data_IF_915622711409
#
_entry.id   IF_915622711409
#
_cell.length_a   1.000
_cell.length_b   1.000
_cell.length_c   1.000
_cell.angle_alpha   90.00
_cell.angle_beta   90.00
_cell.angle_gamma   90.00
#
_symmetry.space_group_name_H-M   'P 1'
#
loop_
_entity.id
_entity.type
_entity.pdbx_description
1 polymer ?
#
# COMPACT_ATOMS: atom_id res chain seq x y z
N UNK A 1 -0.55 17.36 -7.57
CA UNK A 1 -1.99 17.96 -7.44
C UNK A 1 -2.71 16.79 -7.75
N UNK A 2 -3.93 16.33 -7.45
CA UNK A 2 -4.85 15.25 -8.24
C UNK A 2 -5.11 15.70 -9.93
N UNK A 3 -4.57 14.79 -10.74
CA UNK A 3 -4.90 14.56 -12.16
C UNK A 3 -6.10 14.22 -12.39
N UNK A 4 -7.21 14.11 -13.78
CA UNK A 4 -8.37 13.15 -14.31
C UNK A 4 -7.48 11.71 -14.01
N UNK A 5 -8.26 10.73 -13.66
CA UNK A 5 -8.21 9.24 -13.47
C UNK A 5 -7.29 8.65 -14.94
N UNK A 6 -6.41 7.82 -14.88
CA UNK A 6 -5.73 7.39 -15.77
C UNK A 6 -6.24 5.93 -15.83
N UNK A 7 -7.53 5.45 -15.25
CA UNK A 7 -8.13 4.12 -15.24
C UNK A 7 -8.82 4.43 -15.22
N UNK A 8 -9.89 3.25 -14.95
CA UNK A 8 -12.14 3.17 -14.67
C UNK A 8 -12.16 2.35 -14.02
N UNK A 9 -13.62 2.74 -13.45
CA UNK A 9 -13.92 1.09 -12.95
C UNK A 9 -13.89 -0.19 -13.19
N UNK A 10 -13.07 -0.22 -14.31
CA UNK A 10 -13.33 -1.72 -14.92
C UNK A 10 -12.17 -2.38 -14.56
N UNK A 11 -11.07 -1.64 -14.07
CA UNK A 11 -9.60 -2.34 -13.61
C UNK A 11 -9.50 -3.61 -12.90
N UNK A 12 -9.36 -4.37 -12.78
CA UNK A 12 -9.42 -5.67 -12.67
C UNK A 12 -8.76 -5.72 -10.99
N UNK A 13 -9.26 -6.51 -10.01
CA UNK A 13 -8.75 -6.13 -8.60
C UNK A 13 -9.45 -4.90 -7.92
N UNK A 14 -9.79 -3.99 -8.40
CA UNK A 14 -10.51 -3.11 -7.79
C UNK A 14 -11.52 -3.02 -7.02
N UNK A 15 -11.29 -2.51 -5.85
CA UNK A 15 -11.99 -2.42 -4.67
C UNK A 15 -11.85 -1.29 -3.84
N UNK A 16 -13.04 -0.59 -3.54
CA UNK A 16 -13.81 0.06 -2.57
C UNK A 16 -13.31 0.14 -0.96
N UNK A 17 -11.77 1.06 0.01
CA UNK A 17 -11.84 1.46 0.90
C UNK A 17 -12.75 2.83 1.63
N UNK A 18 -13.40 2.02 2.95
CA UNK A 18 -14.30 3.25 3.40
C UNK A 18 -13.19 3.42 4.53
N UNK A 19 -12.96 4.77 4.55
CA UNK A 19 -11.96 5.79 5.47
C UNK A 19 -12.92 5.93 7.01
N UNK A 20 -12.52 6.10 7.93
CA UNK A 20 -12.95 6.82 9.18
C UNK A 20 -13.46 8.12 9.01
N UNK A 21 -13.53 8.73 8.21
CA UNK A 21 -14.29 9.47 7.41
C UNK A 21 -14.96 9.70 6.87
N UNK A 22 -15.48 8.42 6.47
CA UNK A 22 -16.59 8.03 5.43
C UNK A 22 -16.01 8.28 3.83
N UNK A 23 -15.10 8.75 3.23
CA UNK A 23 -14.39 9.07 2.18
C UNK A 23 -14.24 7.11 1.49
N UNK A 24 -14.92 7.42 0.24
CA UNK A 24 -13.82 6.27 -0.63
C UNK A 24 -13.16 6.02 -1.44
N UNK A 25 -12.32 5.48 -1.03
CA UNK A 25 -10.90 5.38 -1.45
C UNK A 25 -10.87 3.90 -2.60
N UNK A 26 -9.99 4.53 -3.62
CA UNK A 26 -10.03 3.63 -4.87
C UNK A 26 -9.07 2.65 -3.94
N UNK A 27 -8.98 1.23 -4.49
CA UNK A 27 -7.49 0.41 -4.21
C UNK A 27 -7.66 -0.68 -5.08
N UNK A 28 -6.60 -1.56 -6.05
CA UNK A 28 -6.39 -2.87 -6.12
C UNK A 28 -6.06 -3.67 -5.24
N UNK A 29 -6.63 -4.86 -5.00
CA UNK A 29 -5.93 -6.60 -4.25
C UNK A 29 -5.77 -7.06 -4.68
N UNK A 30 -4.58 -7.83 -5.27
CA UNK A 30 -3.92 -9.24 -5.61
C UNK A 30 -3.69 -10.03 -4.01
N UNK A 31 -4.40 -10.89 -3.98
CA UNK A 31 -3.83 -11.96 -3.41
C UNK A 31 -2.17 -12.61 -3.34
N UNK A 32 -1.37 -13.02 -1.75
CA UNK A 32 0.16 -13.21 -2.02
C UNK A 32 -0.22 -14.85 -2.35
N UNK A 33 0.91 -15.29 -2.90
CA UNK A 33 1.18 -16.55 -2.92
C UNK A 33 1.42 -17.19 -1.52
N UNK A 34 0.99 -18.81 -1.41
CA UNK A 34 1.18 -19.11 -0.11
C UNK A 34 2.51 -18.86 0.85
N UNK A 35 2.71 -18.01 1.84
CA UNK A 35 4.12 -17.91 2.56
C UNK A 35 4.20 -16.84 1.95
N UNK A 36 4.29 -16.17 1.24
CA UNK A 36 5.04 -14.26 1.02
C UNK A 36 4.08 -13.55 1.64
N UNK A 37 4.95 -12.46 1.58
CA UNK A 37 4.37 -11.42 2.37
C UNK A 37 3.64 -10.79 1.36
N UNK A 38 2.34 -9.62 2.53
CA UNK A 38 1.48 -8.23 1.19
C UNK A 38 2.42 -7.31 1.42
N UNK A 39 2.12 -6.51 -0.01
CA UNK A 39 2.98 -5.29 0.26
C UNK A 39 0.96 -4.19 0.08
N UNK A 40 1.56 -3.28 1.54
CA UNK A 40 0.80 -1.75 1.29
C UNK A 40 1.56 -1.11 0.27
N UNK A 41 0.79 -0.34 -0.65
CA UNK A 41 1.74 0.67 -1.66
C UNK A 41 1.05 2.15 -1.73
N UNK A 42 1.90 2.81 -0.97
CA UNK A 42 1.42 4.26 -1.26
C UNK A 42 2.27 4.96 -2.31
N UNK A 43 1.65 5.33 -3.68
CA UNK A 43 2.39 6.06 -5.43
C UNK A 43 2.56 7.09 -4.56
N UNK A 44 3.27 7.92 -6.12
CA UNK A 44 4.18 8.93 -5.85
C UNK A 44 3.07 10.27 -5.52
N UNK A 45 3.76 11.53 -5.62
CA UNK A 45 2.67 12.70 -5.62
C UNK A 45 2.24 12.90 -7.31
N UNK A 46 1.22 13.62 -7.41
CA UNK A 46 0.82 13.14 -8.83
C UNK A 46 0.50 12.52 -9.91
N UNK A 47 0.52 11.04 -8.74
CA UNK A 47 -0.07 9.35 -9.78
C UNK A 47 -1.39 9.23 -9.64
N UNK A 48 -1.34 8.39 -9.69
CA UNK A 48 -2.74 7.17 -9.33
C UNK A 48 -1.83 5.78 -9.63
N UNK A 49 -3.64 4.77 -9.12
CA UNK A 49 -3.23 3.86 -9.47
C UNK A 49 -2.76 3.05 -11.01
N UNK A 50 -3.43 3.36 -12.09
CA UNK A 50 -3.37 3.28 -13.40
C UNK A 50 -2.09 3.46 -13.74
N UNK A 51 -1.10 4.70 -13.52
CA UNK A 51 0.07 4.78 -13.36
C UNK A 51 1.14 3.78 -12.97
N UNK A 52 0.59 3.34 -11.62
CA UNK A 52 1.43 2.05 -10.68
C UNK A 52 1.05 0.50 -11.43
N UNK A 53 0.52 0.59 -12.52
CA UNK A 53 -0.48 -0.66 -12.75
C UNK A 53 1.11 -2.07 -13.26
N UNK A 54 2.27 -1.25 -13.89
CA UNK A 54 3.26 -2.40 -14.17
C UNK A 54 3.67 -2.58 -13.26
N UNK A 55 4.02 -1.71 -11.51
CA UNK A 55 4.90 -2.24 -10.80
C UNK A 55 4.44 -2.94 -10.07
N UNK A 56 2.97 -2.82 -9.48
CA UNK A 56 2.10 -3.65 -8.51
C UNK A 56 1.84 -5.07 -9.46
N UNK A 57 1.75 -4.92 -10.46
CA UNK A 57 1.56 -6.34 -11.36
C UNK A 57 3.23 -7.16 -11.21
N UNK A 58 4.06 -6.30 -11.53
CA UNK A 58 5.15 -6.74 -11.56
C UNK A 58 5.28 -7.69 -10.27
N UNK A 59 5.19 -7.05 -9.09
CA UNK A 59 5.37 -8.01 -7.49
C UNK A 59 4.48 -8.74 -7.33
N UNK A 60 3.33 -8.89 -8.24
CA UNK A 60 2.46 -9.86 -7.73
C UNK A 60 2.95 -10.45 -8.43
N UNK A 61 3.07 -11.17 -10.01
CA UNK A 61 3.70 -11.88 -10.83
C UNK A 61 5.23 -12.71 -9.73
N UNK A 62 5.69 -12.18 -9.09
CA UNK A 62 6.79 -12.71 -8.23
C UNK A 62 6.05 -12.89 -6.89
N UNK A 63 5.10 -13.26 -6.91
CA UNK A 63 3.41 -14.07 -5.99
C UNK A 63 3.82 -13.08 -4.32
N UNK A 64 4.19 -12.02 -5.00
CA UNK A 64 3.52 -10.77 -3.64
C UNK A 64 2.28 -10.62 -3.59
N UNK A 65 1.32 -10.41 -2.32
CA UNK A 65 0.11 -9.94 -1.96
C UNK A 65 0.97 -8.31 -2.42
N UNK A 66 -0.33 -7.60 -3.15
CA UNK A 66 -0.52 -6.30 -2.98
C UNK A 66 -1.83 -5.57 -2.82
N UNK A 67 -1.75 -4.31 -2.16
CA UNK A 67 -2.40 -3.36 -1.76
C UNK A 67 -2.34 -2.61 -2.44
N UNK A 68 -2.87 -1.73 -3.14
CA UNK A 68 -2.02 -0.45 -3.18
C UNK A 68 -3.28 0.52 -3.70
N UNK A 69 -3.42 1.49 -3.44
CA UNK A 69 -4.22 2.63 -3.40
C UNK A 69 -4.38 4.39 -3.57
N UNK A 70 -5.51 4.21 -3.69
CA UNK A 70 -4.89 6.15 -4.08
C UNK A 70 -5.40 6.82 -2.72
N UNK A 71 -5.08 8.54 -3.27
CA UNK A 71 -5.35 8.95 -1.91
C UNK A 71 -6.75 9.74 -2.01
N UNK A 72 -7.51 10.26 -1.21
CA UNK A 72 -8.69 10.48 -1.59
C UNK A 72 -8.49 12.16 -1.97
N UNK A 73 -9.47 12.31 -3.50
CA UNK A 73 -9.55 13.29 -4.08
C UNK A 73 -8.27 12.54 -5.75
N UNK A 74 -7.71 11.75 -5.51
CA UNK A 74 -6.96 11.08 -6.45
C UNK A 74 -7.18 9.61 -7.10
N UNK A 75 -7.55 9.34 -8.29
CA UNK A 75 -7.62 8.63 -9.13
C UNK A 75 -9.53 8.22 -9.00
N UNK A 76 -9.98 7.68 -9.12
CA UNK A 76 -10.93 7.47 -8.62
C UNK A 76 -11.99 7.02 -7.22
N UNK A 77 -10.96 8.14 -6.34
CA UNK A 77 -11.11 8.16 -5.33
C UNK A 77 -12.09 9.39 -4.75
N UNK A 78 -13.26 9.70 -3.92
CA UNK A 78 -14.12 10.61 -3.82
C UNK A 78 -13.13 11.61 -2.52
N UNK A 79 -13.30 12.90 -2.42
CA UNK A 79 -13.36 13.66 -1.09
C UNK A 79 -12.09 14.69 -1.69
N UNK A 80 -10.94 15.17 -0.91
CA UNK A 80 -10.30 16.36 -1.39
C UNK A 80 -8.73 15.74 -0.35
N UNK A 81 -7.20 15.86 -0.79
CA UNK A 81 -6.41 15.84 -0.38
C UNK A 81 -5.85 16.68 0.36
N UNK A 82 -5.68 15.95 1.91
CA UNK A 82 -4.80 16.86 2.71
C UNK A 82 -4.16 16.14 3.32
N UNK A 83 -2.96 15.87 3.82
CA UNK A 83 -2.45 15.42 5.57
C UNK A 83 -3.45 14.13 6.20
N UNK A 84 -4.02 14.83 7.03
CA UNK A 84 -5.15 14.09 7.43
C UNK A 84 -6.19 12.69 6.90
N UNK A 85 -6.15 13.35 6.07
CA UNK A 85 -7.00 12.60 4.99
C UNK A 85 -6.68 11.25 4.74
N UNK A 86 -4.84 11.39 3.98
CA UNK A 86 -4.00 10.49 3.34
C UNK A 86 -3.67 9.72 4.65
N UNK A 87 -3.06 9.98 5.67
CA UNK A 87 -3.40 9.40 7.15
C UNK A 87 -4.64 8.33 6.90
N UNK A 88 -5.55 8.54 7.04
CA UNK A 88 -7.02 7.72 6.95
C UNK A 88 -7.15 6.94 6.11
N UNK A 89 -6.69 7.48 4.56
CA UNK A 89 -6.15 6.26 3.67
C UNK A 89 -5.45 5.33 4.07
N UNK A 90 -4.28 5.37 3.83
CA UNK A 90 -3.30 4.43 4.52
C UNK A 90 -4.07 3.54 5.95
N UNK A 91 -4.61 4.64 6.65
CA UNK A 91 -5.28 3.25 7.90
C UNK A 91 -5.99 2.07 7.57
N UNK A 92 -7.13 2.80 6.34
CA UNK A 92 -8.26 2.14 5.73
C UNK A 92 -7.55 0.47 4.70
N UNK A 93 -6.61 1.32 4.35
CA UNK A 93 -6.24 -0.29 3.67
C UNK A 93 -5.10 -0.74 4.96
N UNK A 94 -4.10 -0.76 5.57
CA UNK A 94 -4.26 -1.57 7.41
C UNK A 94 -5.42 -2.18 7.40
N UNK A 95 -6.45 -1.08 8.01
CA UNK A 95 -7.39 -2.22 8.52
C UNK A 95 -8.10 -3.30 7.39
N UNK A 96 -8.35 -3.31 5.91
CA UNK A 96 -8.78 -4.44 5.15
C UNK A 96 -7.95 -5.65 5.23
N UNK A 97 -6.53 -5.31 5.35
CA UNK A 97 -6.03 -6.36 5.28
C UNK A 97 -6.02 -7.25 6.57
N UNK A 98 -5.98 -6.40 7.73
CA UNK A 98 -5.88 -7.19 8.79
C UNK A 98 -7.25 -7.97 9.23
N UNK A 99 -8.45 -7.17 8.87
CA UNK A 99 -9.56 -7.90 8.48
C UNK A 99 -9.99 -8.80 8.00
N UNK A 100 -8.70 -9.07 6.49
CA UNK A 100 -8.68 -10.17 6.13
C UNK A 100 -7.95 -11.16 6.29
N UNK A 101 -7.77 -11.13 7.80
CA UNK A 101 -6.73 -11.78 8.50
C UNK A 101 -5.46 -12.18 8.09
N UNK A 102 -4.61 -11.20 7.46
CA UNK A 102 -3.36 -11.40 6.96
C UNK A 102 -2.71 -10.88 8.13
N UNK A 103 -1.61 -11.45 8.50
CA UNK A 103 -0.65 -10.94 9.83
C UNK A 103 -0.40 -10.09 9.82
N UNK A 104 0.24 -8.95 10.72
CA UNK A 104 1.00 -7.70 10.70
C UNK A 104 1.88 -8.32 10.41
N UNK A 105 2.50 -8.98 10.89
CA UNK A 105 4.33 -9.39 10.38
C UNK A 105 4.53 -9.98 9.52
N UNK A 106 3.54 -9.94 8.88
CA UNK A 106 3.45 -10.70 7.05
C UNK A 106 3.07 -9.38 6.08
N UNK A 107 3.21 -8.38 6.61
CA UNK A 107 2.60 -6.89 5.96
C UNK A 107 3.31 -6.24 5.87
N UNK A 108 3.86 -5.63 4.62
CA UNK A 108 5.50 -4.60 4.07
C UNK A 108 4.47 -3.44 3.83
N UNK A 109 5.05 -2.06 4.24
CA UNK A 109 4.70 -0.82 3.89
C UNK A 109 5.40 -0.21 3.40
N UNK A 110 5.16 0.22 1.85
CA UNK A 110 6.26 0.58 0.78
C UNK A 110 5.29 2.13 0.18
N UNK A 111 5.89 3.20 0.88
CA UNK A 111 5.69 4.40 0.05
C UNK A 111 6.74 5.14 -0.65
N UNK A 112 6.39 5.45 -2.06
CA UNK A 112 6.85 6.83 -3.21
C UNK A 112 6.90 7.79 -2.85
N UNK A 113 8.01 8.31 -2.74
CA UNK A 113 8.06 10.14 -3.20
C UNK A 113 7.43 10.78 -1.32
N UNK A 114 6.45 11.09 -1.80
CA UNK A 114 5.29 11.86 -0.85
C UNK A 114 4.80 10.47 -0.13
N UNK A 115 4.50 9.06 -0.84
CA UNK A 115 4.20 8.16 -0.07
C UNK A 115 4.46 8.14 0.72
N UNK A 116 5.96 8.40 1.22
CA UNK A 116 6.64 7.90 2.68
C UNK A 116 5.96 8.39 3.93
N UNK A 117 5.24 9.54 3.71
CA UNK A 117 4.84 10.21 4.98
C UNK A 117 3.93 9.56 5.33
N UNK A 118 2.63 9.06 4.45
CA UNK A 118 1.57 8.43 4.69
C UNK A 118 1.78 6.54 5.18
N UNK A 119 2.97 6.35 5.19
CA UNK A 119 3.77 5.16 5.04
C UNK A 119 4.50 4.87 6.67
N UNK A 120 5.13 6.16 7.14
CA UNK A 120 5.92 6.20 7.96
C UNK A 120 4.35 6.30 9.45
N UNK A 121 3.55 7.02 8.88
CA UNK A 121 2.05 7.31 10.14
C UNK A 121 1.91 5.80 10.56
N UNK A 122 1.65 5.25 9.61
CA UNK A 122 1.61 3.42 9.95
C UNK A 122 2.50 3.12 11.04
N UNK A 123 3.21 3.05 10.94
CA UNK A 123 4.76 2.74 11.57
C UNK A 123 4.71 3.09 12.86
N UNK A 124 4.82 4.55 13.09
CA UNK A 124 4.16 5.16 14.32
C UNK A 124 2.97 5.26 15.11
N UNK A 125 1.86 4.43 14.75
CA UNK A 125 1.25 4.09 15.36
C UNK A 125 1.53 2.89 15.98
N UNK A 126 2.84 2.20 16.29
CA UNK A 126 3.14 0.98 16.86
C UNK A 126 2.37 -0.25 16.17
N UNK A 127 1.89 0.14 15.21
CA UNK A 127 1.01 -1.23 14.02
C UNK A 127 2.19 -1.38 13.37
N UNK A 128 3.26 -0.87 13.34
CA UNK A 128 4.70 -1.85 12.72
C UNK A 128 5.97 -1.60 13.74
N UNK A 129 6.94 -2.85 14.12
CA UNK A 129 7.38 -2.86 15.24
C UNK A 129 8.92 -1.99 14.84
N UNK A 130 9.20 -1.76 13.42
CA UNK A 130 10.69 -1.70 13.07
C UNK A 130 10.44 -0.96 12.36
N UNK A 131 11.12 0.13 11.74
CA UNK A 131 11.54 1.27 10.67
C UNK A 131 12.58 1.48 10.86
N UNK A 132 13.55 0.91 9.48
CA UNK A 132 14.16 1.62 8.67
C UNK A 132 13.69 2.77 7.69
N UNK A 133 14.82 3.70 7.79
CA UNK A 133 14.79 4.77 6.81
C UNK A 133 15.27 4.43 5.69
N UNK A 134 14.88 4.57 4.88
CA UNK A 134 15.26 4.32 3.89
C UNK A 134 14.92 5.41 2.50
N UNK A 135 15.53 6.01 1.65
CA UNK A 135 15.09 6.91 0.59
C UNK A 135 15.24 6.02 -0.46
N UNK A 136 15.14 6.46 -1.86
CA UNK A 136 14.68 5.76 -3.19
C UNK A 136 15.47 5.14 -3.56
N UNK A 137 15.96 3.47 -3.54
CA UNK A 137 16.32 2.64 -4.67
C UNK A 137 15.99 1.15 -4.06
N UNK A 138 14.57 0.78 -4.11
CA UNK A 138 13.88 -0.31 -3.79
C UNK A 138 14.29 -1.39 -3.08
N UNK A 139 14.58 -1.18 -1.59
CA UNK A 139 14.40 -2.30 -0.70
C UNK A 139 13.38 -3.06 0.10
N UNK A 140 13.27 -4.16 0.11
CA UNK A 140 12.15 -5.02 0.97
C UNK A 140 12.87 -4.92 2.61
N UNK A 141 11.94 -5.03 3.40
CA UNK A 141 12.13 -5.08 4.76
C UNK A 141 10.86 -6.25 5.19
N UNK A 142 11.05 -7.58 5.61
CA UNK A 142 9.94 -8.55 6.24
C UNK A 142 10.40 -8.13 7.77
N UNK A 143 8.86 -7.85 8.66
CA UNK A 143 9.27 -7.84 9.87
C UNK A 143 8.88 -9.11 10.47
N UNK A 144 9.91 -10.02 11.28
CA UNK A 144 9.69 -11.04 12.20
C UNK A 144 10.58 -12.01 12.21
N UNK A 145 11.54 -11.96 13.13
CA UNK A 145 12.67 -13.23 13.62
C UNK A 145 14.09 -13.02 12.82
N UNK A 146 14.87 -12.62 14.05
CA UNK A 146 16.42 -13.71 13.64
C UNK A 146 16.52 -14.79 13.30
N UNK A 147 16.54 -15.12 11.65
CA UNK A 147 16.69 -16.78 11.50
C UNK A 147 18.03 -16.19 10.29
N UNK A 148 19.40 -16.02 10.31
CA UNK A 148 20.07 -16.14 9.12
C UNK A 148 19.55 -17.93 8.59
N UNK A 149 19.56 -17.28 7.02
CA UNK A 149 19.60 -18.70 6.17
C UNK A 149 20.05 -17.76 4.94
N UNK A 150 21.45 -18.08 4.35
CA UNK A 150 22.23 -18.23 3.16
C UNK A 150 21.23 -18.88 2.41
N UNK A 151 20.98 -18.35 0.84
CA UNK A 151 20.35 -19.09 0.09
C UNK A 151 21.83 -18.70 -1.02
N UNK A 152 22.12 -20.06 -1.05
CA UNK A 152 23.82 -20.25 -1.81
C UNK A 152 23.07 -22.18 -2.26
N UNK A 153 22.47 -22.11 -3.17
CA UNK A 153 22.30 -23.42 -3.85
C UNK A 153 21.99 -23.61 -5.06
#
# INVERSE_FOLDING_TARGET
>A
MPQAPSYSDHEQGLIRLTTSSKESVAAVYYPASPGKPTLIYAHGNAEDLGQSVELYQAWNAMGLGVLAYDYPGYGLSTGKPSEASCFRAAESAWEYLTKKGIPASSIIVVGRSIGRQWTEHLAGCGKISSWPRVDFSVHFHVCGKDSLADFTG
#
